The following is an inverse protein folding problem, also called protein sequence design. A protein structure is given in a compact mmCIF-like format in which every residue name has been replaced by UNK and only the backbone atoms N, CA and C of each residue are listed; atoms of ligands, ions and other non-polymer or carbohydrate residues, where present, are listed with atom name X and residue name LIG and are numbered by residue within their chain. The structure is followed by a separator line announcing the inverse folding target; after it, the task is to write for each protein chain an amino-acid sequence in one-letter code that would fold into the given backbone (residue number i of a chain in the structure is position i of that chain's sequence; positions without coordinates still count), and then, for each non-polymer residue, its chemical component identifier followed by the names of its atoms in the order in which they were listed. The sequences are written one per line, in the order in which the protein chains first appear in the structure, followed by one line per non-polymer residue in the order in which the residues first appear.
data_IF_067374603224
#
_entry.id   IF_067374603224
#
_cell.length_a   1.000
_cell.length_b   1.000
_cell.length_c   1.000
_cell.angle_alpha   90.00
_cell.angle_beta   90.00
_cell.angle_gamma   90.00
#
_symmetry.space_group_name_H-M   'P 1'
#
loop_
_entity.id
_entity.type
_entity.pdbx_description
1 polymer ?
#
# COMPACT_ATOMS: atom_id res chain seq x y z
N UNK A 1 -49.76 11.59 -64.33
CA UNK A 1 -48.87 10.57 -65.22
C UNK A 1 -48.37 9.62 -63.83
N UNK A 2 -48.97 8.55 -63.49
CA UNK A 2 -48.93 7.50 -63.83
C UNK A 2 -47.34 6.66 -63.98
N UNK A 3 -47.22 5.97 -62.84
CA UNK A 3 -47.97 4.70 -62.46
C UNK A 3 -46.86 3.93 -61.63
N UNK A 4 -47.80 3.22 -60.23
CA UNK A 4 -47.49 2.26 -59.66
C UNK A 4 -47.62 1.22 -60.46
N UNK A 5 -46.03 -0.42 -60.06
CA UNK A 5 -46.78 -1.75 -60.45
C UNK A 5 -45.34 -2.01 -59.65
N UNK A 6 -45.36 -2.79 -58.25
CA UNK A 6 -45.64 -3.77 -58.19
C UNK A 6 -44.58 -4.96 -58.33
N UNK A 7 -43.76 -5.71 -57.39
CA UNK A 7 -43.60 -7.27 -57.85
C UNK A 7 -42.64 -8.07 -58.29
N UNK A 8 -41.67 -8.79 -57.68
CA UNK A 8 -41.33 -9.79 -58.06
C UNK A 8 -40.34 -10.57 -56.86
N UNK A 9 -41.08 -11.36 -55.97
CA UNK A 9 -40.15 -12.05 -54.68
C UNK A 9 -39.23 -13.37 -56.05
N UNK A 10 -38.07 -13.80 -55.59
CA UNK A 10 -37.11 -14.65 -56.00
C UNK A 10 -35.98 -15.18 -55.35
N UNK A 11 -36.00 -15.68 -54.44
CA UNK A 11 -35.02 -16.65 -53.95
C UNK A 11 -34.06 -17.38 -54.18
N UNK A 12 -32.85 -17.47 -54.39
CA UNK A 12 -32.12 -18.47 -54.54
C UNK A 12 -30.76 -18.17 -53.98
N UNK A 13 -30.48 -19.01 -52.71
CA UNK A 13 -29.42 -19.55 -52.15
C UNK A 13 -28.89 -20.59 -53.08
N UNK A 14 -27.74 -19.85 -53.49
CA UNK A 14 -26.34 -20.68 -53.60
C UNK A 14 -25.06 -20.36 -52.85
N UNK A 15 -24.77 -21.16 -52.03
CA UNK A 15 -23.34 -21.12 -51.56
C UNK A 15 -22.50 -21.89 -52.45
N UNK A 16 -21.19 -21.03 -53.13
CA UNK A 16 -20.06 -21.73 -53.67
C UNK A 16 -18.75 -20.91 -53.12
N UNK A 17 -17.48 -21.54 -52.52
CA UNK A 17 -16.83 -21.45 -52.09
C UNK A 17 -15.79 -21.27 -53.89
N UNK A 18 -15.14 -20.22 -53.28
CA UNK A 18 -13.98 -20.28 -55.03
C UNK A 18 -13.60 -18.75 -54.73
N UNK A 19 -12.01 -19.14 -54.24
CA UNK A 19 -10.79 -17.81 -54.29
C UNK A 19 -10.77 -17.45 -55.77
N UNK A 20 -10.41 -15.80 -55.54
CA UNK A 20 -9.86 -15.00 -56.00
C UNK A 20 -9.40 -13.86 -56.13
N UNK A 21 -7.73 -14.08 -55.08
CA UNK A 21 -7.48 -13.11 -55.36
C UNK A 21 -6.59 -12.60 -56.49
N UNK A 22 -6.07 -11.47 -56.76
CA UNK A 22 -4.81 -11.01 -57.13
C UNK A 22 -3.79 -10.88 -56.42
N UNK A 23 -2.47 -11.81 -56.63
CA UNK A 23 -1.86 -11.68 -57.33
C UNK A 23 -0.69 -10.41 -57.51
N UNK A 24 0.09 -10.71 -56.98
CA UNK A 24 1.24 -9.76 -56.44
C UNK A 24 1.43 -8.90 -57.92
N UNK A 25 1.59 -7.56 -57.29
CA UNK A 25 2.55 -6.59 -58.25
C UNK A 25 3.73 -6.49 -56.71
N UNK A 26 5.20 -6.72 -57.61
CA UNK A 26 5.79 -6.19 -56.38
C UNK A 26 6.38 -4.73 -57.04
N UNK A 27 6.33 -4.09 -56.02
CA UNK A 27 8.10 -2.83 -56.28
C UNK A 27 6.68 -1.84 -56.55
N UNK A 28 6.12 -0.74 -56.01
CA UNK A 28 5.64 0.41 -56.22
C UNK A 28 4.50 1.21 -55.26
N UNK A 29 4.82 0.35 -54.58
CA UNK A 29 3.02 0.84 -53.46
C UNK A 29 3.79 1.54 -52.43
N UNK A 30 3.68 3.06 -52.21
CA UNK A 30 4.24 3.82 -51.21
C UNK A 30 3.77 2.78 -49.99
N UNK A 31 4.80 3.13 -48.84
CA UNK A 31 4.25 2.53 -47.87
C UNK A 31 3.30 3.41 -47.36
N UNK A 32 2.39 2.97 -46.68
CA UNK A 32 1.24 3.43 -45.60
C UNK A 32 1.31 4.24 -45.15
N UNK A 33 1.02 5.42 -45.14
CA UNK A 33 0.98 6.76 -44.70
C UNK A 33 1.14 6.31 -42.75
N UNK A 34 1.91 6.65 -42.00
CA UNK A 34 1.80 6.58 -40.67
C UNK A 34 0.56 6.97 -39.64
N UNK A 35 -0.43 6.15 -38.97
CA UNK A 35 -1.48 6.56 -38.74
C UNK A 35 -0.83 8.18 -37.66
N UNK A 36 -2.28 8.31 -37.54
CA UNK A 36 -2.03 9.79 -36.58
C UNK A 36 -1.92 9.07 -34.82
N UNK A 37 -2.62 8.08 -35.26
CA UNK A 37 -2.37 7.26 -33.46
C UNK A 37 -2.56 6.06 -33.73
N UNK A 38 -1.99 5.16 -32.78
CA UNK A 38 -1.91 3.70 -32.65
C UNK A 38 -2.68 3.47 -31.10
N UNK A 39 -3.77 2.62 -31.36
CA UNK A 39 -4.71 1.96 -30.30
C UNK A 39 -4.01 1.03 -29.40
N UNK A 40 -3.18 0.88 -28.24
CA UNK A 40 -2.81 0.27 -27.23
C UNK A 40 -3.46 -0.06 -25.84
N UNK A 41 -2.55 -1.44 -25.32
CA UNK A 41 -3.65 -1.99 -23.86
C UNK A 41 -2.50 -1.15 -23.05
N UNK A 42 -2.68 -0.36 -21.90
CA UNK A 42 -1.71 0.06 -21.03
C UNK A 42 -2.17 -0.49 -19.93
N UNK A 43 -1.27 -1.13 -18.84
CA UNK A 43 -1.46 -1.52 -17.24
C UNK A 43 -2.30 -0.37 -16.44
N UNK A 44 -3.23 -0.35 -15.94
CA UNK A 44 -3.83 0.85 -15.03
C UNK A 44 -3.93 -0.01 -13.76
N UNK A 45 -3.23 0.37 -13.00
CA UNK A 45 -2.21 -0.09 -11.58
C UNK A 45 -3.55 0.69 -10.41
N UNK A 46 -4.67 0.09 -10.43
CA UNK A 46 -5.61 0.94 -9.06
C UNK A 46 -5.14 -0.29 -8.05
N UNK A 47 -6.21 0.71 -7.16
CA UNK A 47 -5.98 -0.36 -5.63
C UNK A 47 -7.21 -1.11 -5.75
N UNK A 48 -7.85 -1.30 -6.56
CA UNK A 48 -8.51 -2.35 -6.64
C UNK A 48 -7.78 -4.28 -7.24
N UNK A 49 -6.90 -3.42 -8.00
CA UNK A 49 -6.04 -4.91 -8.44
C UNK A 49 -5.81 -4.02 -9.92
N UNK A 50 -4.51 -5.02 -10.58
CA UNK A 50 -4.03 -4.31 -12.00
C UNK A 50 -5.45 -4.72 -12.55
N UNK A 51 -5.06 -3.91 -13.86
CA UNK A 51 -6.38 -3.94 -14.59
C UNK A 51 -5.88 -3.81 -16.12
N UNK A 52 -6.45 -4.07 -17.30
CA UNK A 52 -5.95 -3.49 -18.73
C UNK A 52 -7.18 -2.28 -19.38
N UNK A 53 -6.61 -1.09 -18.91
CA UNK A 53 -7.02 0.15 -20.35
C UNK A 53 -7.06 0.48 -21.37
N UNK A 54 -7.24 0.61 -22.22
CA UNK A 54 -7.20 1.21 -23.65
C UNK A 54 -6.73 2.57 -23.52
N UNK A 55 -5.56 2.76 -24.15
CA UNK A 55 -5.08 4.28 -24.50
C UNK A 55 -4.51 3.79 -26.54
N UNK A 56 -4.41 4.92 -26.21
CA UNK A 56 -4.24 5.57 -27.77
C UNK A 56 -2.93 6.24 -27.79
N UNK A 57 -1.70 6.34 -28.73
CA UNK A 57 -0.40 6.96 -28.50
C UNK A 57 -0.43 7.81 -30.29
N UNK A 58 -0.36 9.09 -29.42
CA UNK A 58 -0.33 9.80 -30.98
C UNK A 58 1.39 9.52 -31.29
N UNK A 59 1.07 9.34 -32.73
CA UNK A 59 2.60 9.40 -33.54
C UNK A 59 3.21 10.38 -33.78
N UNK A 60 3.12 11.84 -33.83
CA UNK A 60 3.25 12.79 -33.67
C UNK A 60 3.81 13.78 -32.52
N UNK A 61 3.23 13.52 -31.35
CA UNK A 61 3.34 13.73 -30.26
C UNK A 61 4.12 12.83 -29.12
N UNK A 62 3.88 11.63 -29.37
CA UNK A 62 4.25 11.27 -28.02
C UNK A 62 3.70 10.69 -26.77
N UNK A 63 2.59 11.47 -27.22
CA UNK A 63 1.69 11.24 -26.15
C UNK A 63 0.54 10.16 -26.06
N UNK A 64 0.82 9.69 -24.71
CA UNK A 64 -0.50 8.67 -24.49
C UNK A 64 -1.78 9.09 -23.72
N UNK A 65 -2.97 8.74 -24.81
CA UNK A 65 -4.23 9.16 -24.19
C UNK A 65 -4.92 7.88 -23.66
N UNK A 66 -5.02 7.96 -22.31
CA UNK A 66 -5.33 6.70 -21.31
C UNK A 66 -7.19 6.78 -21.32
N UNK A 67 -7.98 6.02 -21.51
CA UNK A 67 -9.24 6.19 -20.86
C UNK A 67 -9.32 5.17 -19.59
N UNK A 68 -9.98 5.88 -19.05
CA UNK A 68 -10.12 5.89 -17.39
C UNK A 68 -11.58 4.98 -17.58
N UNK A 69 -11.41 4.23 -16.18
CA UNK A 69 -12.59 3.47 -15.84
C UNK A 69 -14.12 4.44 -15.81
N UNK A 70 -13.84 5.87 -15.35
CA UNK A 70 -14.65 6.76 -15.46
C UNK A 70 -15.48 7.18 -16.61
N UNK A 71 -14.53 7.40 -17.77
CA UNK A 71 -14.65 7.88 -19.21
C UNK A 71 -13.91 8.29 -19.60
N UNK A 72 -13.24 9.66 -18.57
CA UNK A 72 -12.54 10.23 -18.32
C UNK A 72 -11.03 10.39 -19.14
N UNK A 73 -10.52 11.13 -20.03
CA UNK A 73 -9.36 10.84 -21.32
C UNK A 73 -7.89 11.71 -20.36
N UNK A 74 -7.06 10.74 -19.76
CA UNK A 74 -6.00 11.38 -19.16
C UNK A 74 -4.59 11.36 -19.74
N UNK A 75 -3.68 12.56 -20.52
CA UNK A 75 -2.73 12.53 -21.04
C UNK A 75 -1.10 11.73 -20.50
N UNK A 76 -0.30 11.19 -20.55
CA UNK A 76 0.81 11.16 -20.07
C UNK A 76 2.20 10.94 -21.34
N UNK A 77 3.09 12.09 -21.43
CA UNK A 77 3.85 11.69 -22.31
C UNK A 77 4.85 10.18 -22.65
N UNK A 78 4.94 9.74 -23.26
CA UNK A 78 5.96 8.46 -23.69
C UNK A 78 6.60 8.16 -22.85
N UNK A 79 7.81 9.38 -22.94
CA UNK A 79 9.36 9.24 -22.57
C UNK A 79 9.34 9.14 -21.16
N UNK A 80 8.42 9.94 -20.92
CA UNK A 80 8.34 10.01 -19.03
C UNK A 80 8.40 8.88 -18.58
N UNK A 81 8.59 9.13 -16.83
CA UNK A 81 8.75 7.58 -16.38
C UNK A 81 7.35 6.88 -16.17
N UNK A 82 6.34 7.68 -16.07
CA UNK A 82 4.98 7.43 -15.88
C UNK A 82 4.75 6.75 -17.77
N UNK A 83 4.63 7.52 -18.80
CA UNK A 83 5.04 6.67 -19.72
C UNK A 83 5.00 5.32 -20.26
N UNK A 84 6.71 5.44 -19.67
CA UNK A 84 7.15 4.36 -19.70
C UNK A 84 6.90 2.93 -18.75
N UNK A 85 6.32 3.52 -17.45
CA UNK A 85 5.66 2.61 -16.54
C UNK A 85 4.23 1.85 -16.83
N UNK A 86 3.94 2.30 -17.45
CA UNK A 86 2.91 1.92 -18.22
C UNK A 86 2.31 0.86 -18.76
N UNK A 87 3.61 0.51 -19.97
CA UNK A 87 4.09 -0.21 -20.81
C UNK A 87 4.81 -1.69 -20.11
N UNK A 88 5.82 -1.24 -19.62
CA UNK A 88 6.25 -2.27 -18.13
C UNK A 88 5.34 -3.18 -17.52
N UNK A 89 5.39 -3.94 -17.69
CA UNK A 89 4.54 -5.58 -17.19
C UNK A 89 5.13 -6.23 -16.73
N UNK A 90 5.10 -6.63 -15.20
CA UNK A 90 5.71 -7.69 -14.63
C UNK A 90 5.41 -8.94 -14.28
N UNK A 91 5.93 -10.15 -14.30
CA UNK A 91 5.21 -11.77 -14.36
C UNK A 91 4.38 -11.37 -12.96
N UNK A 92 4.44 -11.27 -12.34
CA UNK A 92 3.47 -11.12 -11.14
C UNK A 92 2.15 -10.48 -11.64
N UNK A 93 2.26 -9.21 -12.36
CA UNK A 93 1.14 -8.43 -12.77
C UNK A 93 0.63 -9.44 -13.34
N UNK A 94 1.15 -10.16 -14.28
CA UNK A 94 0.74 -11.18 -15.94
C UNK A 94 0.12 -11.94 -14.86
N UNK A 95 0.49 -12.34 -13.72
CA UNK A 95 -0.27 -13.77 -13.17
C UNK A 95 -1.22 -13.41 -12.44
N UNK A 96 -1.36 -11.77 -11.80
CA UNK A 96 -2.40 -11.30 -11.53
C UNK A 96 -3.72 -11.32 -12.63
N UNK A 97 -3.23 -10.28 -13.92
CA UNK A 97 -4.56 -10.07 -14.52
C UNK A 97 -4.79 -11.62 -15.90
N UNK A 98 -3.50 -12.45 -15.61
CA UNK A 98 -4.15 -13.70 -16.00
C UNK A 98 -5.06 -14.34 -15.29
N UNK A 99 -5.15 -14.54 -14.24
CA UNK A 99 -5.90 -14.95 -13.37
C UNK A 99 -7.44 -14.22 -12.89
N UNK A 100 -7.22 -13.12 -13.02
CA UNK A 100 -8.39 -11.93 -13.16
C UNK A 100 -9.24 -12.23 -14.45
N UNK A 101 -8.58 -12.45 -15.85
CA UNK A 101 -9.22 -12.43 -17.10
C UNK A 101 -8.94 -13.57 -17.76
N UNK A 102 -8.74 -14.55 -17.12
CA UNK A 102 -9.22 -15.86 -17.37
C UNK A 102 -8.59 -16.03 -18.52
N UNK A 103 -7.45 -15.72 -18.89
CA UNK A 103 -6.25 -15.78 -20.04
C UNK A 103 -5.05 -16.79 -19.94
N UNK A 104 -5.18 -17.87 -20.88
CA UNK A 104 -4.69 -19.05 -20.76
C UNK A 104 -3.18 -18.07 -21.77
N UNK A 105 -2.03 -18.18 -20.85
CA UNK A 105 -0.93 -17.79 -22.05
C UNK A 105 0.40 -18.64 -21.95
N UNK A 106 0.50 -19.12 -23.22
CA UNK A 106 1.52 -19.97 -23.40
C UNK A 106 3.06 -18.93 -23.43
N UNK A 107 4.35 -19.91 -22.93
CA UNK A 107 5.65 -18.87 -23.56
C UNK A 107 5.33 -18.52 -24.74
N UNK A 108 5.24 -19.30 -25.69
CA UNK A 108 4.62 -18.95 -27.22
C UNK A 108 4.08 -17.68 -27.34
N UNK A 109 2.98 -17.75 -26.59
CA UNK A 109 2.01 -16.01 -26.74
C UNK A 109 3.21 -15.17 -25.94
N UNK A 110 3.95 -15.06 -25.27
CA UNK A 110 4.97 -13.77 -24.51
C UNK A 110 6.08 -13.74 -25.41
N UNK A 111 6.71 -14.51 -26.23
CA UNK A 111 7.75 -14.70 -27.28
C UNK A 111 8.16 -13.83 -27.60
N UNK A 112 7.09 -12.58 -27.81
CA UNK A 112 7.10 -11.22 -28.86
C UNK A 112 7.51 -10.20 -27.99
N UNK A 113 7.39 -10.21 -26.22
CA UNK A 113 7.57 -9.29 -25.67
C UNK A 113 9.14 -9.50 -25.04
N UNK A 114 9.78 -8.22 -25.20
CA UNK A 114 11.35 -7.83 -24.39
C UNK A 114 10.94 -8.55 -22.80
N UNK A 115 11.29 -9.74 -22.71
CA UNK A 115 11.24 -9.84 -21.29
C UNK A 115 13.22 -9.36 -21.00
N UNK A 116 13.15 -7.92 -20.57
CA UNK A 116 14.28 -7.33 -19.71
C UNK A 116 14.78 -8.07 -18.79
N UNK A 117 16.06 -8.74 -19.53
CA UNK A 117 16.89 -9.27 -18.30
C UNK A 117 16.71 -9.15 -16.86
N UNK A 118 17.14 -10.21 -15.97
CA UNK A 118 17.45 -9.94 -14.86
C UNK A 118 18.69 -8.89 -14.63
N UNK A 119 18.13 -8.38 -13.44
CA UNK A 119 19.19 -7.20 -12.72
C UNK A 119 19.23 -5.68 -13.12
N UNK A 120 17.82 -5.20 -12.84
CA UNK A 120 18.09 -4.33 -11.90
C UNK A 120 17.27 -3.71 -10.62
N UNK A 121 17.41 -3.58 -9.46
CA UNK A 121 17.53 -3.72 -8.61
C UNK A 121 16.22 -2.36 -8.65
N UNK A 122 14.64 -3.16 -8.39
CA UNK A 122 13.92 -2.38 -8.61
C UNK A 122 14.01 -0.93 -7.48
N UNK A 123 13.43 0.47 -8.23
CA UNK A 123 13.85 1.44 -7.29
C UNK A 123 12.64 1.86 -6.29
N UNK A 124 12.74 1.56 -4.88
CA UNK A 124 11.81 2.15 -4.33
C UNK A 124 10.54 2.87 -4.89
N UNK A 125 9.35 2.49 -5.12
CA UNK A 125 8.41 3.23 -5.36
C UNK A 125 8.58 4.57 -3.70
N UNK A 126 7.72 5.52 -4.04
CA UNK A 126 7.78 6.67 -3.17
C UNK A 126 6.92 6.62 -1.99
N UNK A 127 6.44 5.33 -2.08
CA UNK A 127 5.48 5.03 -1.11
C UNK A 127 6.33 4.04 0.30
N UNK A 128 7.18 3.22 -0.72
CA UNK A 128 8.37 2.79 -0.10
C UNK A 128 9.40 3.84 0.70
N UNK A 129 10.15 4.46 0.35
CA UNK A 129 10.71 5.79 0.34
C UNK A 129 9.87 6.23 1.88
N UNK A 130 8.45 6.84 1.47
CA UNK A 130 7.74 7.38 2.40
C UNK A 130 7.86 6.60 3.69
N UNK A 131 7.49 5.41 3.65
CA UNK A 131 7.26 4.09 4.52
C UNK A 131 8.74 4.09 5.41
N UNK A 132 9.94 3.97 4.71
CA UNK A 132 11.33 3.95 5.14
C UNK A 132 11.15 5.05 5.84
N UNK A 133 11.49 6.18 5.57
CA UNK A 133 11.56 7.57 6.01
C UNK A 133 10.66 7.73 7.52
N UNK A 134 9.45 6.81 7.62
CA UNK A 134 8.67 7.04 8.53
C UNK A 134 9.17 6.25 9.57
N UNK A 135 9.96 4.56 9.09
CA UNK A 135 10.18 3.82 10.47
C UNK A 135 11.93 4.61 10.71
N UNK A 136 12.22 4.90 9.98
CA UNK A 136 13.39 5.87 10.61
C UNK A 136 12.94 7.30 11.49
N UNK A 137 11.87 7.45 11.31
CA UNK A 137 11.47 8.14 12.33
C UNK A 137 10.92 7.61 13.80
N UNK A 138 10.77 6.15 13.68
CA UNK A 138 10.59 5.46 15.40
C UNK A 138 11.88 5.63 15.96
N UNK A 139 11.10 5.46 17.79
CA UNK A 139 11.82 6.07 18.73
C UNK A 139 11.57 5.09 19.72
N UNK A 140 12.31 4.76 20.49
CA UNK A 140 11.69 4.08 21.61
C UNK A 140 10.50 4.39 21.86
N UNK A 141 9.42 3.78 22.96
CA UNK A 141 8.30 4.19 23.61
C UNK A 141 8.41 5.37 24.92
N UNK A 142 9.76 4.78 25.47
CA UNK A 142 9.74 5.67 26.80
C UNK A 142 10.58 7.21 26.09
N UNK A 143 10.17 8.24 27.03
CA UNK A 143 11.10 8.95 26.71
C UNK A 143 12.47 9.65 27.26
N UNK A 144 12.84 10.34 26.34
CA UNK A 144 14.22 10.68 26.92
C UNK A 144 14.53 11.55 28.19
N UNK A 145 15.13 10.52 29.35
CA UNK A 145 15.17 11.51 30.65
C UNK A 145 17.01 12.06 30.66
N UNK A 146 17.16 12.54 31.38
CA UNK A 146 18.66 13.29 32.01
C UNK A 146 19.71 11.83 32.11
N UNK A 147 20.81 12.06 31.96
CA UNK A 147 21.85 11.07 32.25
C UNK A 147 21.95 10.82 33.91
N UNK A 148 21.95 9.58 34.37
CA UNK A 148 21.69 9.60 35.82
C UNK A 148 20.39 9.84 36.47
N UNK A 149 19.07 10.08 35.47
CA UNK A 149 17.77 9.83 36.52
C UNK A 149 17.51 8.67 36.88
N UNK A 150 16.80 9.25 38.04
CA UNK A 150 16.33 7.97 38.48
C UNK A 150 14.43 8.51 39.47
N UNK A 151 13.42 7.83 39.72
CA UNK A 151 12.78 7.76 39.48
C UNK A 151 12.35 7.52 41.49
N UNK A 152 11.81 8.38 41.99
CA UNK A 152 11.42 8.51 43.42
C UNK A 152 10.29 7.12 43.99
N UNK A 153 10.31 6.15 44.31
CA UNK A 153 9.12 5.17 44.33
C UNK A 153 8.46 5.75 44.83
N UNK A 154 8.43 6.84 45.55
CA UNK A 154 7.22 7.49 46.34
C UNK A 154 5.88 8.05 45.07
N UNK A 155 6.25 8.54 44.16
CA UNK A 155 5.39 8.96 42.98
C UNK A 155 4.38 7.88 42.40
N UNK A 156 4.54 6.83 42.79
CA UNK A 156 3.97 5.73 41.72
C UNK A 156 2.56 5.10 43.22
N UNK A 157 1.72 5.28 42.61
CA UNK A 157 0.40 4.70 43.35
C UNK A 157 -0.42 3.41 42.91
N UNK A 158 0.49 3.06 42.21
CA UNK A 158 -0.09 1.98 41.40
C UNK A 158 -0.94 1.80 40.04
N UNK A 159 -0.86 0.51 39.12
CA UNK A 159 -0.69 0.84 37.91
C UNK A 159 -1.75 -0.63 37.80
N UNK A 160 -2.92 -0.40 36.83
CA UNK A 160 -3.67 -1.05 35.77
C UNK A 160 -3.70 -1.06 34.53
N UNK A 161 -3.68 -2.81 34.12
CA UNK A 161 -3.69 -3.26 33.08
C UNK A 161 -4.91 -3.47 32.52
N UNK A 162 -5.50 -3.31 30.96
CA UNK A 162 -6.61 -3.49 31.12
C UNK A 162 -6.83 -4.05 29.74
N UNK A 163 -6.74 -5.26 29.19
CA UNK A 163 -7.20 -5.61 27.55
C UNK A 163 -8.02 -4.94 27.46
N UNK A 164 -8.55 -4.08 25.76
CA UNK A 164 -9.68 -3.50 25.45
C UNK A 164 -10.03 -4.59 24.59
N UNK A 165 -11.17 -4.77 23.80
CA UNK A 165 -12.00 -5.63 22.78
C UNK A 165 -10.86 -4.87 21.81
N UNK A 166 -10.09 -6.12 20.58
CA UNK A 166 -9.00 -6.27 19.67
C UNK A 166 -9.45 -6.86 18.10
N UNK A 167 -9.13 -6.41 17.20
CA UNK A 167 -9.31 -7.20 15.96
C UNK A 167 -8.37 -7.41 15.64
N UNK A 168 -8.32 -8.22 13.97
CA UNK A 168 -7.25 -8.77 13.40
C UNK A 168 -6.05 -7.68 13.22
N UNK A 169 -5.83 -6.59 13.58
CA UNK A 169 -5.34 -5.80 13.87
C UNK A 169 -3.95 -5.57 14.56
N UNK A 170 -4.66 -5.68 15.95
CA UNK A 170 -3.66 -5.90 16.89
C UNK A 170 -4.87 -5.92 18.16
N UNK A 171 -4.23 -6.39 19.57
CA UNK A 171 -4.99 -6.08 20.93
C UNK A 171 -4.31 -5.07 21.65
N UNK A 172 -5.70 -4.18 21.57
CA UNK A 172 -5.81 -2.66 22.18
C UNK A 172 -5.33 -2.91 23.88
N UNK A 173 -5.08 -2.54 24.67
CA UNK A 173 -4.82 -2.69 25.78
C UNK A 173 -4.38 -0.79 26.44
N UNK A 174 -5.44 -0.59 27.25
CA UNK A 174 -5.43 0.35 28.45
C UNK A 174 -4.34 0.29 29.94
N UNK A 175 -3.60 1.04 30.04
CA UNK A 175 -2.73 1.11 31.64
C UNK A 175 -3.63 2.74 31.56
N UNK A 176 -3.91 2.05 33.23
CA UNK A 176 -4.31 3.04 33.71
C UNK A 176 -3.50 3.41 35.32
N UNK A 177 -3.08 4.70 35.28
CA UNK A 177 -1.68 4.52 36.22
C UNK A 177 -2.17 5.77 37.57
N UNK A 178 -1.76 5.49 38.92
CA UNK A 178 -2.03 6.50 39.73
C UNK A 178 -0.51 7.21 40.07
N UNK A 179 -0.31 8.25 40.54
CA UNK A 179 0.91 9.00 40.27
C UNK A 179 0.50 10.47 41.40
N UNK A 180 1.74 11.29 42.28
CA UNK A 180 1.32 11.92 42.94
C UNK A 180 1.00 13.11 42.43
N UNK A 181 0.46 14.08 42.73
CA UNK A 181 0.67 15.63 42.27
C UNK A 181 1.81 16.00 42.10
N UNK A 182 1.64 16.73 40.63
CA UNK A 182 2.99 17.91 40.50
C UNK A 182 4.03 16.85 39.47
N UNK A 183 4.05 15.50 39.32
CA UNK A 183 4.88 14.71 38.55
C UNK A 183 4.64 14.57 37.20
N UNK A 184 5.76 15.37 36.55
CA UNK A 184 5.62 15.47 34.70
C UNK A 184 5.12 14.63 34.08
N UNK A 185 4.99 14.88 32.71
CA UNK A 185 3.73 14.00 31.87
C UNK A 185 5.01 12.90 31.39
N UNK A 186 6.23 13.45 30.94
CA UNK A 186 7.06 12.47 30.53
C UNK A 186 7.09 11.12 31.74
N UNK A 187 7.09 11.01 33.03
CA UNK A 187 7.27 9.86 34.02
C UNK A 187 6.18 9.30 34.22
N UNK A 188 4.85 10.36 33.88
CA UNK A 188 3.56 9.39 33.60
C UNK A 188 3.57 8.65 32.80
N UNK A 189 3.87 8.79 31.86
CA UNK A 189 4.03 8.46 30.15
C UNK A 189 4.54 6.67 30.67
N UNK A 190 5.79 7.06 31.00
CA UNK A 190 6.66 6.27 31.49
C UNK A 190 6.31 5.16 32.20
N UNK A 191 5.83 5.35 33.53
CA UNK A 191 4.77 4.57 34.25
C UNK A 191 4.43 3.69 33.98
N UNK A 192 2.97 3.88 32.83
CA UNK A 192 2.69 3.34 32.10
C UNK A 192 2.82 2.75 31.04
N UNK A 193 4.03 2.76 30.37
CA UNK A 193 4.81 2.24 29.54
C UNK A 193 5.79 0.94 30.25
N UNK A 194 5.95 1.08 31.28
CA UNK A 194 6.52 0.40 32.20
C UNK A 194 5.63 -1.12 32.75
N UNK A 195 4.54 -0.42 33.35
CA UNK A 195 3.44 -1.15 33.94
C UNK A 195 2.80 -2.30 32.53
N UNK A 196 3.16 -1.55 31.25
CA UNK A 196 2.39 -2.25 29.67
C UNK A 196 3.49 -3.28 29.94
N UNK A 197 4.96 -2.92 29.57
CA UNK A 197 6.04 -3.75 29.87
C UNK A 197 5.98 -4.93 30.50
N UNK A 198 5.81 -5.25 31.87
CA UNK A 198 5.72 -6.01 32.83
C UNK A 198 4.35 -6.95 32.32
N UNK A 199 3.63 -6.61 31.82
CA UNK A 199 2.31 -7.11 31.99
C UNK A 199 2.48 -7.73 30.10
N UNK A 200 2.48 -7.35 29.44
CA UNK A 200 3.23 -7.65 27.73
C UNK A 200 4.52 -9.13 28.08
N UNK A 201 5.24 -8.67 28.83
CA UNK A 201 6.32 -9.78 29.31
C UNK A 201 5.09 -11.59 29.32
N UNK A 202 4.67 -11.12 30.54
CA UNK A 202 3.68 -12.01 31.06
C UNK A 202 2.51 -12.57 29.84
N UNK A 203 2.38 -12.07 28.82
CA UNK A 203 0.97 -12.47 27.91
C UNK A 203 2.04 -13.00 26.86
N UNK A 204 3.61 -12.83 26.79
CA UNK A 204 4.23 -13.75 25.65
C UNK A 204 4.66 -12.56 24.73
N UNK A 205 4.01 -11.05 24.77
CA UNK A 205 4.30 -10.11 23.56
C UNK A 205 5.61 -9.92 23.70
N UNK A 206 5.82 -9.14 22.58
CA UNK A 206 7.05 -8.32 22.22
C UNK A 206 7.55 -7.21 21.75
N UNK A 207 6.17 -6.57 21.36
CA UNK A 207 5.95 -5.28 21.13
C UNK A 207 4.54 -4.70 21.58
N UNK A 208 4.75 -2.98 21.50
CA UNK A 208 3.94 -2.38 21.95
C UNK A 208 3.80 -0.83 21.39
N UNK A 209 2.76 -0.78 20.11
CA UNK A 209 3.15 1.08 19.94
C UNK A 209 2.03 1.66 20.60
N UNK A 210 2.15 2.87 20.82
CA UNK A 210 1.25 3.58 21.78
C UNK A 210 0.65 4.51 20.68
N UNK A 211 -0.77 4.90 21.32
CA UNK A 211 -1.86 5.54 20.37
C UNK A 211 -2.74 6.60 20.92
N UNK A 212 -2.54 6.70 22.29
CA UNK A 212 -3.00 7.61 23.26
C UNK A 212 -2.73 7.69 24.86
N UNK A 213 -2.40 9.03 25.46
CA UNK A 213 -2.60 9.01 26.57
C UNK A 213 -3.42 10.18 26.88
N UNK A 214 -4.17 9.98 28.05
CA UNK A 214 -4.92 11.24 29.29
C UNK A 214 -4.35 11.42 30.07
N UNK A 215 -4.74 12.67 30.72
CA UNK A 215 -4.11 12.86 31.72
C UNK A 215 -5.12 13.22 32.81
N UNK A 216 -5.49 13.03 33.80
CA UNK A 216 -6.71 13.83 34.83
C UNK A 216 -6.12 14.41 36.09
N UNK A 217 -6.03 14.91 36.47
CA UNK A 217 -5.40 15.93 37.41
C UNK A 217 -6.29 16.69 38.63
N UNK A 218 -7.40 15.16 39.32
CA UNK A 218 -8.29 15.62 40.08
C UNK A 218 -7.87 15.41 41.44
N UNK A 219 -8.68 15.75 42.51
CA UNK A 219 -8.97 14.64 43.75
C UNK A 219 -7.35 14.44 44.41
N UNK A 220 -6.49 15.44 44.36
CA UNK A 220 -4.94 15.30 44.98
C UNK A 220 -4.35 14.48 44.52
N UNK A 221 -4.66 13.92 43.34
CA UNK A 221 -3.41 12.65 42.73
C UNK A 221 -3.75 12.98 41.18
N UNK A 222 -2.57 12.47 40.31
CA UNK A 222 -2.85 12.47 39.18
C UNK A 222 -2.65 11.49 38.39
N UNK A 223 -3.69 11.01 37.48
CA UNK A 223 -4.29 9.82 36.92
C UNK A 223 -3.77 9.70 35.72
N UNK A 224 -3.12 9.09 34.52
CA UNK A 224 -2.94 8.80 33.94
C UNK A 224 -3.44 7.49 32.95
N UNK A 225 -4.07 7.57 31.87
CA UNK A 225 -5.03 6.84 30.79
C UNK A 225 -4.18 6.31 29.35
N UNK A 226 -2.90 5.54 29.56
CA UNK A 226 -2.41 5.50 28.07
C UNK A 226 -3.14 4.38 27.22
N UNK A 227 -3.26 4.27 26.03
CA UNK A 227 -3.76 3.08 25.39
C UNK A 227 -3.03 2.77 24.33
N UNK A 228 -2.58 1.31 24.17
CA UNK A 228 -1.38 0.56 23.25
C UNK A 228 -2.02 -0.12 22.51
N UNK A 229 -1.61 -0.59 21.41
CA UNK A 229 -1.55 -1.86 20.73
C UNK A 229 -0.16 -2.87 20.92
N UNK A 230 -0.96 -4.21 20.95
CA UNK A 230 0.04 -5.18 21.30
C UNK A 230 0.54 -5.94 19.85
N UNK A 231 1.97 -6.53 19.88
CA UNK A 231 1.96 -7.27 18.49
C UNK A 231 3.20 -8.03 18.55
N UNK A 232 3.26 -8.93 18.25
CA UNK A 232 4.57 -10.31 18.01
C UNK A 232 5.54 -9.39 16.84
N UNK A 233 5.12 -8.77 16.13
CA UNK A 233 6.42 -8.06 15.46
C UNK A 233 6.67 -7.03 15.57
N UNK A 234 7.68 -6.13 14.97
CA UNK A 234 7.89 -4.52 15.80
C UNK A 234 6.60 -3.79 14.34
N UNK A 235 5.44 -3.03 15.37
CA UNK A 235 4.65 -2.31 14.47
C UNK A 235 5.32 -1.05 13.42
N UNK A 236 5.27 -1.13 12.46
CA UNK A 236 5.15 0.60 12.80
C UNK A 236 4.78 1.53 13.55
N UNK A 237 5.55 2.59 13.47
CA UNK A 237 5.09 3.66 14.47
C UNK A 237 6.04 4.54 15.34
N UNK A 238 5.54 6.09 15.61
CA UNK A 238 6.59 6.72 16.15
C UNK A 238 7.26 6.67 17.38
N UNK A 239 6.52 5.90 18.36
CA UNK A 239 6.77 5.12 19.55
C UNK A 239 6.61 3.86 19.48
N UNK A 240 7.57 3.05 19.62
CA UNK A 240 7.40 1.14 19.78
C UNK A 240 7.90 1.19 21.44
N UNK A 241 7.31 0.27 21.99
CA UNK A 241 8.06 -0.35 22.72
C UNK A 241 8.50 -1.27 22.61
N UNK A 242 9.58 -1.96 22.93
CA UNK A 242 10.31 -2.93 22.88
C UNK A 242 10.35 -3.94 24.27
N UNK A 243 9.32 -4.72 24.58
CA UNK A 243 8.96 -5.21 26.01
C UNK A 243 10.12 -5.50 26.82
N UNK A 244 11.43 -6.45 26.35
CA UNK A 244 12.70 -6.30 27.38
C UNK A 244 13.19 -5.57 27.33
N UNK A 245 13.87 -4.56 26.17
CA UNK A 245 14.43 -3.36 26.32
C UNK A 245 14.04 -2.44 27.24
N UNK A 246 12.54 -2.34 27.12
CA UNK A 246 11.67 -1.31 28.00
C UNK A 246 11.45 -1.78 29.44
N UNK A 247 11.56 -3.05 29.71
CA UNK A 247 11.61 -3.19 31.06
C UNK A 247 13.10 -3.36 31.68
N UNK A 248 14.09 -3.53 31.24
CA UNK A 248 15.70 -3.23 31.50
C UNK A 248 15.97 -1.57 31.74
N UNK A 249 14.90 -0.77 30.48
CA UNK A 249 15.37 1.08 31.01
C UNK A 249 14.69 1.45 32.00
N UNK A 250 13.36 0.44 32.40
CA UNK A 250 12.37 1.12 33.63
C UNK A 250 13.42 0.48 34.89
N UNK A 251 14.20 -0.55 35.03
CA UNK A 251 14.47 -0.98 36.02
C UNK A 251 15.81 -0.09 36.43
N UNK A 252 16.45 0.24 34.93
CA UNK A 252 17.52 0.91 34.86
C UNK A 252 17.12 2.43 35.81
N UNK A 253 16.05 3.07 35.69
CA UNK A 253 15.42 4.74 36.05
C UNK A 253 14.79 4.44 37.14
N UNK A 254 14.35 3.32 38.26
CA UNK A 254 14.28 3.20 39.07
C UNK A 254 12.10 3.00 38.77
N UNK A 255 11.94 2.91 37.67
CA UNK A 255 10.24 2.86 37.35
C UNK A 255 9.97 1.60 37.35
N UNK A 256 8.70 1.47 38.37
CA UNK A 256 8.27 0.12 38.55
C UNK A 256 7.56 -0.33 36.88
N UNK A 257 7.35 -1.93 37.24
CA UNK A 257 7.33 -2.50 35.82
C UNK A 257 5.56 -2.80 35.93
N UNK A 258 5.35 -2.42 37.34
CA UNK A 258 3.85 -3.13 37.98
C UNK A 258 4.63 -5.12 38.01
#
# INVERSE_FOLDING_TARGET
MRGRLSLLIGAAALAALGACAPGGKGLATPPRPKPEQVNVKVVNRAPAGPRLSRASVSTKSGDILILEPDGSVSTVALDSPSGRDAFEVTEQELNALSANLGLKLSPADVANFDIVAPEKPRVPTEQEKALEAFAARTRPALPDFPAGFKAKPENFGGALVRPLSGDKSGELVEVSARLKPGVDADLAFAYATCALAGWAKAQGRHYGRHIRTLQNKGGGTLQVGSVFTLSDKKPMGLRVMETNQTLQSCKDRGIPAA
#
